data_IF_165477976440
#
_entry.id   IF_165477976440
#
_cell.length_a   1.000
_cell.length_b   1.000
_cell.length_c   1.000
_cell.angle_alpha   90.00
_cell.angle_beta   90.00
_cell.angle_gamma   90.00
#
_symmetry.space_group_name_H-M   'P 1'
#
loop_
_entity.id
_entity.type
_entity.pdbx_description
1 polymer ?
#
# COMPACT_ATOMS: atom_id res chain seq x y z
N UNK A 1 30.28 -11.86 20.89
CA UNK A 1 29.95 -10.64 21.84
C UNK A 1 27.77 -10.64 21.81
N UNK A 2 27.37 -11.53 21.56
CA UNK A 2 25.88 -11.55 21.03
C UNK A 2 24.91 -11.19 22.34
N UNK A 3 25.79 -11.88 23.39
CA UNK A 3 24.64 -11.78 24.76
C UNK A 3 24.49 -10.22 25.46
N UNK A 4 25.38 -9.54 25.37
CA UNK A 4 25.28 -8.03 25.73
C UNK A 4 24.29 -7.53 25.07
N UNK A 5 23.97 -7.73 23.77
CA UNK A 5 23.20 -6.77 22.81
C UNK A 5 21.71 -7.02 23.30
N UNK A 6 21.27 -8.14 23.39
CA UNK A 6 19.98 -8.65 23.78
C UNK A 6 19.78 -8.24 25.28
N UNK A 7 20.68 -8.42 25.90
CA UNK A 7 20.38 -8.02 27.60
C UNK A 7 19.44 -6.31 27.17
N UNK A 8 20.54 -5.61 26.43
CA UNK A 8 20.11 -4.03 26.24
C UNK A 8 18.93 -3.88 25.77
N UNK A 9 18.57 -4.54 24.89
CA UNK A 9 16.96 -4.48 24.30
C UNK A 9 16.23 -4.31 25.28
N UNK A 10 16.72 -5.78 26.47
CA UNK A 10 15.45 -6.10 27.05
C UNK A 10 15.51 -5.00 27.92
N UNK A 11 16.14 -4.36 28.32
CA UNK A 11 16.63 -3.38 29.41
C UNK A 11 15.42 -2.30 28.96
N UNK A 12 15.91 -1.64 27.72
CA UNK A 12 15.29 -0.52 26.73
C UNK A 12 13.68 -0.87 27.27
N UNK A 13 13.34 -2.07 26.40
CA UNK A 13 11.73 -2.69 26.69
C UNK A 13 11.02 -3.04 28.18
N UNK A 14 11.98 -3.06 28.89
CA UNK A 14 11.38 -3.18 30.11
C UNK A 14 10.84 -2.03 30.87
N UNK A 15 11.24 -0.82 30.34
CA UNK A 15 11.02 0.71 31.06
C UNK A 15 11.55 0.94 32.06
N UNK A 16 12.42 0.00 33.01
CA UNK A 16 12.76 0.00 34.16
C UNK A 16 14.39 1.31 33.98
N UNK A 17 14.57 1.55 32.94
CA UNK A 17 15.20 2.76 32.63
C UNK A 17 15.27 3.87 31.95
N UNK A 18 14.86 5.15 32.49
CA UNK A 18 14.14 5.63 31.57
C UNK A 18 15.37 6.59 30.33
N UNK A 19 16.80 7.13 31.49
CA UNK A 19 17.68 7.75 30.48
C UNK A 19 18.02 6.73 29.26
N UNK A 20 18.17 5.19 29.57
CA UNK A 20 18.09 4.43 28.50
C UNK A 20 16.99 4.26 27.07
N UNK A 21 16.15 4.34 27.59
CA UNK A 21 14.98 4.78 26.70
C UNK A 21 14.89 5.82 25.82
N UNK A 22 15.45 7.09 26.35
CA UNK A 22 16.00 8.03 25.79
C UNK A 22 17.24 7.88 24.90
N UNK A 23 18.03 7.51 25.26
CA UNK A 23 19.19 7.01 24.47
C UNK A 23 18.74 6.45 23.54
N UNK A 24 17.73 5.16 23.65
CA UNK A 24 17.25 4.70 22.30
C UNK A 24 16.59 5.75 21.37
N UNK A 25 15.72 5.80 22.34
CA UNK A 25 14.68 7.27 20.92
C UNK A 25 15.61 7.79 20.67
N UNK A 26 17.05 8.86 21.18
CA UNK A 26 17.58 9.76 19.99
C UNK A 26 18.39 8.94 18.82
N UNK A 27 18.60 7.57 19.24
CA UNK A 27 19.18 6.59 18.31
C UNK A 27 20.84 6.35 18.36
N UNK A 28 20.83 7.39 20.33
CA UNK A 28 22.62 7.01 20.67
C UNK A 28 23.22 5.74 21.28
N UNK A 29 22.26 4.71 21.00
CA UNK A 29 22.50 3.18 21.85
C UNK A 29 23.43 2.73 20.29
N UNK A 30 24.49 2.08 21.16
CA UNK A 30 25.31 1.47 20.40
C UNK A 30 24.91 -0.47 20.38
N UNK A 31 24.03 0.05 19.44
CA UNK A 31 23.24 -1.22 18.08
C UNK A 31 23.22 -0.90 16.51
N UNK A 32 23.77 -2.10 16.30
CA UNK A 32 23.19 -2.05 14.89
C UNK A 32 21.99 -1.80 14.36
N UNK A 33 22.14 -0.80 12.93
CA UNK A 33 20.70 -0.28 12.75
C UNK A 33 20.20 -1.00 12.66
N UNK A 34 20.00 -2.63 12.13
CA UNK A 34 19.37 -3.10 12.28
C UNK A 34 18.36 -3.76 13.80
N UNK A 35 18.82 -3.36 14.58
CA UNK A 35 18.40 -3.77 15.50
C UNK A 35 17.83 -2.09 16.20
N UNK A 36 18.73 -1.29 16.07
CA UNK A 36 17.97 0.16 16.53
C UNK A 36 17.21 0.83 16.10
N UNK A 37 16.70 0.53 14.61
CA UNK A 37 15.40 1.35 13.78
C UNK A 37 14.30 0.56 14.46
N UNK A 38 14.20 -0.74 14.15
CA UNK A 38 13.06 -1.30 14.85
C UNK A 38 12.65 -0.96 16.50
N UNK A 39 13.73 -0.79 17.41
CA UNK A 39 13.42 -0.18 18.82
C UNK A 39 12.93 1.22 18.71
N UNK A 40 13.37 1.66 17.84
CA UNK A 40 13.05 3.37 18.30
C UNK A 40 11.43 3.43 17.17
N UNK A 41 11.31 2.91 16.19
CA UNK A 41 10.01 2.57 15.52
C UNK A 41 8.78 2.16 16.67
N UNK A 42 9.00 0.85 17.96
CA UNK A 42 8.17 0.70 18.74
C UNK A 42 8.68 1.81 20.01
N UNK A 43 9.10 2.82 20.29
CA UNK A 43 9.30 3.44 21.33
C UNK A 43 8.58 5.07 20.67
N UNK A 44 8.82 5.02 19.15
CA UNK A 44 7.78 5.80 18.59
C UNK A 44 6.32 5.81 18.63
N UNK A 45 5.92 4.88 18.70
CA UNK A 45 4.30 3.77 19.00
C UNK A 45 4.36 4.18 20.35
N UNK A 46 5.43 4.13 21.34
CA UNK A 46 4.90 3.99 22.99
C UNK A 46 4.12 4.78 23.35
N UNK A 47 3.47 4.79 24.75
CA UNK A 47 2.47 5.47 25.57
C UNK A 47 3.23 6.69 26.13
N UNK A 48 4.71 6.12 26.46
CA UNK A 48 5.28 7.47 26.76
C UNK A 48 5.52 8.86 26.01
N UNK A 49 4.62 9.74 25.84
CA UNK A 49 4.87 11.17 24.88
C UNK A 49 6.15 11.51 24.78
N UNK A 50 7.02 11.75 25.99
CA UNK A 50 8.07 12.07 25.98
C UNK A 50 9.10 11.11 24.77
N UNK A 51 9.34 9.90 25.34
CA UNK A 51 10.13 8.90 24.53
C UNK A 51 9.15 8.77 23.07
N UNK A 52 8.32 9.00 22.65
CA UNK A 52 7.61 8.19 21.60
C UNK A 52 8.24 10.02 20.70
N UNK A 53 7.46 11.47 21.53
CA UNK A 53 8.32 12.34 20.31
C UNK A 53 9.51 12.19 19.88
N UNK A 54 10.16 11.81 20.97
CA UNK A 54 11.99 12.11 20.87
C UNK A 54 12.17 11.06 19.67
N UNK A 55 11.81 9.99 19.77
CA UNK A 55 11.96 9.04 19.28
C UNK A 55 11.83 9.01 17.59
N UNK A 56 10.62 10.02 17.13
CA UNK A 56 9.85 10.41 16.51
C UNK A 56 10.58 11.00 15.57
N UNK A 57 11.18 12.19 16.05
CA UNK A 57 11.84 13.45 15.46
C UNK A 57 13.30 12.74 15.44
N UNK A 58 13.97 11.84 16.29
CA UNK A 58 15.27 10.75 15.51
C UNK A 58 14.65 10.47 14.35
N UNK A 59 14.07 9.44 14.43
CA UNK A 59 13.64 8.55 13.24
C UNK A 59 13.45 9.54 11.74
N UNK A 60 12.43 11.13 11.78
CA UNK A 60 12.60 11.94 10.70
C UNK A 60 13.65 12.41 10.37
N UNK A 61 14.68 12.90 11.39
CA UNK A 61 15.98 13.52 11.04
C UNK A 61 17.21 12.72 10.27
N UNK A 62 17.02 11.02 10.41
CA UNK A 62 17.99 10.22 9.60
C UNK A 62 18.27 10.65 8.14
N UNK A 63 19.49 10.67 7.97
CA UNK A 63 19.89 10.36 6.50
C UNK A 63 19.40 9.36 5.66
N UNK A 64 18.34 9.64 4.38
CA UNK A 64 18.05 8.74 3.23
C UNK A 64 18.29 7.94 3.04
N UNK A 65 20.13 8.28 2.88
CA UNK A 65 21.42 7.07 3.03
C UNK A 65 21.53 5.96 3.69
N UNK A 66 20.95 5.79 4.48
CA UNK A 66 21.29 4.98 5.71
C UNK A 66 19.94 4.00 6.08
N UNK A 67 18.70 4.97 5.97
CA UNK A 67 17.49 4.44 5.76
C UNK A 67 16.94 3.49 4.78
N UNK A 68 17.56 4.04 3.39
CA UNK A 68 17.25 3.27 1.81
C UNK A 68 17.73 1.89 2.28
N UNK A 69 18.80 1.47 2.05
CA UNK A 69 19.40 0.03 1.92
C UNK A 69 18.62 -0.90 3.38
N UNK A 70 18.48 -0.38 4.52
CA UNK A 70 17.40 -1.07 5.38
C UNK A 70 16.01 -1.05 5.09
N UNK A 71 15.01 -0.49 4.51
CA UNK A 71 14.27 -0.65 4.07
C UNK A 71 13.95 -0.89 2.75
N UNK A 72 14.82 -1.39 1.62
CA UNK A 72 14.78 -1.98 0.51
C UNK A 72 14.54 -3.94 1.14
N UNK A 73 15.40 -3.86 2.04
CA UNK A 73 16.07 -5.62 2.27
C UNK A 73 15.66 -6.16 4.07
N UNK A 74 15.55 -5.57 4.68
CA UNK A 74 15.40 -5.63 6.09
C UNK A 74 14.10 -4.74 7.09
N UNK A 75 13.67 -4.17 6.60
CA UNK A 75 12.25 -3.66 7.38
C UNK A 75 11.31 -4.53 7.42
N UNK A 76 10.31 -4.86 8.54
CA UNK A 76 9.74 -5.25 8.78
C UNK A 76 8.42 -4.40 8.80
N UNK A 77 7.34 -5.10 9.12
CA UNK A 77 5.98 -4.42 9.02
C UNK A 77 5.85 -2.96 9.54
N UNK A 78 6.26 -2.95 10.70
CA UNK A 78 6.23 -2.20 11.63
C UNK A 78 7.10 -0.69 11.29
N UNK A 79 7.92 -0.55 11.02
CA UNK A 79 9.20 -0.04 10.72
C UNK A 79 8.49 0.45 9.03
N UNK A 80 8.39 -0.19 8.14
CA UNK A 80 7.55 -0.03 6.85
C UNK A 80 6.55 0.95 7.06
N UNK A 81 5.31 0.28 8.04
CA UNK A 81 4.15 1.58 8.58
C UNK A 81 4.62 2.92 8.78
N UNK A 82 5.72 2.93 9.85
CA UNK A 82 6.14 4.14 10.35
C UNK A 82 6.99 4.91 9.37
N UNK A 83 7.56 4.43 8.38
CA UNK A 83 8.34 5.41 7.15
C UNK A 83 6.82 5.51 6.72
N UNK A 84 5.92 4.65 6.24
CA UNK A 84 5.14 4.99 4.90
C UNK A 84 4.38 6.39 5.64
N UNK A 85 3.68 5.93 6.79
CA UNK A 85 3.22 7.28 7.40
C UNK A 85 3.86 8.20 7.58
N UNK A 86 5.03 8.50 8.09
CA UNK A 86 6.25 9.40 8.38
C UNK A 86 6.37 10.28 7.34
N UNK A 87 7.15 9.27 5.92
CA UNK A 87 8.27 9.80 5.41
C UNK A 87 7.78 10.70 4.65
N UNK A 88 8.43 11.82 4.49
CA UNK A 88 8.29 12.90 3.58
C UNK A 88 9.43 13.03 2.18
N UNK A 89 10.21 12.31 2.43
CA UNK A 89 11.08 12.26 1.19
C UNK A 89 10.71 11.36 0.54
N UNK A 90 10.73 11.74 -1.02
CA UNK A 90 10.59 11.05 -1.96
C UNK A 90 11.46 9.71 -2.25
N UNK A 91 12.83 9.40 -1.72
CA UNK A 91 13.45 8.10 -2.08
C UNK A 91 12.85 6.91 -0.88
N UNK A 92 12.23 7.49 0.41
CA UNK A 92 12.12 6.37 1.26
C UNK A 92 10.57 5.67 0.55
N UNK A 93 9.89 6.99 0.16
CA UNK A 93 8.23 6.62 -0.36
C UNK A 93 8.64 5.42 -1.42
N UNK A 94 9.45 5.87 -2.30
CA UNK A 94 9.72 5.17 -3.59
C UNK A 94 10.52 3.83 -3.19
N UNK A 95 11.15 3.91 -2.02
CA UNK A 95 11.74 2.50 -1.34
C UNK A 95 10.82 1.49 -1.49
N UNK A 96 9.80 1.87 -0.34
CA UNK A 96 8.59 1.17 -0.37
C UNK A 96 7.97 0.73 -1.15
N UNK A 97 7.31 1.91 -1.93
CA UNK A 97 6.15 1.35 -3.24
C UNK A 97 7.19 -0.06 -4.30
N UNK A 98 8.66 0.00 -4.13
CA UNK A 98 9.14 -0.86 -4.96
C UNK A 98 9.14 -1.98 -4.43
N UNK A 99 9.19 -2.61 -3.19
CA UNK A 99 9.16 -3.66 -2.19
C UNK A 99 7.93 -4.72 -2.50
N UNK A 100 8.19 -5.67 -2.78
CA UNK A 100 6.90 -6.80 -3.40
C UNK A 100 6.65 -7.39 -2.47
N UNK A 101 6.78 -7.38 -1.04
CA UNK A 101 6.31 -7.65 0.46
C UNK A 101 5.68 -6.59 1.43
N UNK A 102 5.68 -5.41 0.33
CA UNK A 102 4.74 -4.45 1.38
C UNK A 102 3.72 -4.81 1.70
N UNK A 103 3.07 -4.81 3.00
CA UNK A 103 1.36 -5.20 3.03
C UNK A 103 0.34 -4.22 2.45
N UNK A 104 -0.63 -4.57 1.69
CA UNK A 104 -1.22 -3.67 0.45
C UNK A 104 -1.83 -2.65 1.20
N UNK A 105 -2.36 -2.79 2.72
CA UNK A 105 -2.96 -1.37 2.83
C UNK A 105 -2.17 -0.63 3.22
N UNK A 106 -0.52 -0.41 3.82
CA UNK A 106 0.27 0.27 3.12
C UNK A 106 0.31 0.77 1.72
N UNK A 107 -0.20 0.39 1.13
CA UNK A 107 0.13 0.89 -0.74
C UNK A 107 -1.15 1.84 -0.93
N UNK A 108 -2.15 1.43 -0.10
CA UNK A 108 -3.47 1.86 -0.09
C UNK A 108 -3.54 3.43 0.44
N UNK A 109 -3.02 3.18 2.07
CA UNK A 109 -2.50 4.13 3.05
C UNK A 109 -1.63 5.31 2.00
N UNK A 110 -1.30 5.17 1.17
CA UNK A 110 0.38 5.76 0.45
C UNK A 110 -0.46 6.66 -0.75
N UNK A 111 -1.27 5.75 -1.41
CA UNK A 111 -2.25 5.94 -2.70
C UNK A 111 -2.88 7.45 -2.30
N UNK A 112 -3.50 8.14 -1.17
CA UNK A 112 -4.11 8.83 -1.06
C UNK A 112 -3.08 10.27 -1.20
N UNK A 113 -2.17 10.67 -0.83
CA UNK A 113 -1.17 11.27 -0.81
C UNK A 113 0.28 11.26 -1.47
N UNK A 114 0.00 10.12 -2.90
CA UNK A 114 1.27 10.33 -3.71
C UNK A 114 1.40 11.35 -4.53
N UNK A 115 3.01 12.37 -4.60
CA UNK A 115 2.86 12.67 -5.73
C UNK A 115 2.68 11.99 -7.04
N UNK A 116 2.81 12.92 -8.24
CA UNK A 116 2.69 12.54 -9.32
C UNK A 116 3.75 11.56 -9.64
N UNK A 117 5.00 11.98 -9.95
CA UNK A 117 5.65 10.82 -10.18
C UNK A 117 6.02 9.11 -9.39
N UNK A 118 5.64 9.61 -7.85
CA UNK A 118 5.39 8.18 -7.60
C UNK A 118 3.83 7.30 -7.92
N UNK A 119 3.21 8.03 -7.85
CA UNK A 119 1.60 6.94 -8.50
C UNK A 119 2.11 6.40 -9.82
N UNK A 120 2.99 7.04 -10.75
CA UNK A 120 3.41 5.81 -11.84
C UNK A 120 3.99 4.72 -11.91
N UNK A 121 5.06 4.81 -10.24
CA UNK A 121 5.39 3.31 -9.41
C UNK A 121 4.54 2.95 -9.38
N UNK A 122 3.33 2.91 -8.27
CA UNK A 122 1.93 2.15 -8.02
C UNK A 122 1.34 1.95 -8.65
N UNK A 123 1.04 2.71 -9.62
CA UNK A 123 0.01 2.11 -10.79
C UNK A 123 0.69 1.04 -11.75
N UNK A 124 1.84 0.89 -11.61
CA UNK A 124 2.26 -0.36 -12.73
C UNK A 124 2.45 -1.74 -12.01
N UNK A 125 2.35 -1.65 -10.27
CA UNK A 125 1.67 -2.78 -9.35
C UNK A 125 0.95 -3.40 -9.47
N UNK A 126 0.68 -4.18 -10.74
CA UNK A 126 -0.86 -5.07 -10.95
C UNK A 126 -0.57 -5.84 -10.40
N UNK A 127 0.42 -6.66 -9.66
CA UNK A 127 0.29 -7.67 -8.76
C UNK A 127 -0.50 -6.86 -7.76
N UNK A 128 -0.14 -6.00 -7.10
CA UNK A 128 -0.71 -5.59 -5.72
C UNK A 128 -2.01 -5.17 -6.33
N UNK A 129 -2.67 -4.70 -7.27
CA UNK A 129 -3.94 -3.82 -7.63
C UNK A 129 -5.01 -4.88 -8.10
N UNK A 130 -4.18 -6.64 -8.19
CA UNK A 130 -5.01 -7.07 -8.37
C UNK A 130 -5.31 -8.10 -6.84
N UNK A 131 -4.46 -8.26 -6.07
CA UNK A 131 -4.67 -8.80 -5.08
C UNK A 131 -5.83 -7.58 -4.14
N UNK A 132 -5.63 -5.76 -3.77
CA UNK A 132 -5.68 -5.22 -2.84
C UNK A 132 -6.70 -3.92 -4.47
N UNK A 133 -7.93 -4.37 -4.89
CA UNK A 133 -8.03 -3.22 -5.57
C UNK A 133 -8.69 -1.72 -5.28
N UNK A 134 -8.78 -1.74 -3.57
CA UNK A 134 -8.71 -0.55 -3.32
C UNK A 134 -7.74 0.30 -2.85
N UNK A 135 -6.55 -0.31 -3.71
CA UNK A 135 -5.57 0.77 -4.00
C UNK A 135 -5.74 1.50 -5.29
N UNK A 136 -6.60 1.69 -6.38
CA UNK A 136 -7.38 1.98 -7.67
C UNK A 136 -8.22 3.30 -6.96
N UNK A 137 -8.76 2.94 -5.93
CA UNK A 137 -10.09 3.77 -4.90
C UNK A 137 -9.42 4.99 -4.35
N UNK A 138 -7.68 4.18 -3.79
CA UNK A 138 -7.68 5.39 -3.12
C UNK A 138 -6.45 6.31 -3.89
N UNK A 139 -5.79 6.38 -5.36
CA UNK A 139 -5.66 7.00 -6.11
C UNK A 139 -6.56 7.84 -6.94
N UNK A 140 -7.63 7.66 -7.00
CA UNK A 140 -8.27 8.42 -7.39
C UNK A 140 -8.60 9.52 -6.44
N UNK A 141 -9.18 9.08 -4.95
CA UNK A 141 -9.12 10.03 -4.40
C UNK A 141 -7.94 11.45 -4.14
N UNK A 142 -6.74 10.86 -4.85
CA UNK A 142 -5.43 11.44 -4.56
C UNK A 142 -5.61 12.89 -4.76
N UNK A 143 -5.55 14.24 -4.97
CA UNK A 143 -6.07 15.74 -5.03
C UNK A 143 -4.64 16.11 -5.88
N UNK A 144 -3.52 15.27 -5.75
CA UNK A 144 -2.51 15.64 -7.22
C UNK A 144 -2.58 14.27 -8.30
N UNK A 145 -4.14 13.21 -8.50
CA UNK A 145 -4.09 12.47 -9.47
C UNK A 145 -3.79 12.83 -10.83
N UNK A 146 -2.45 12.36 -11.53
CA UNK A 146 -1.82 12.57 -13.09
C UNK A 146 -3.09 11.70 -13.95
N UNK A 147 -2.93 12.87 -14.83
CA UNK A 147 -4.37 12.28 -16.43
C UNK A 147 -3.72 11.13 -16.62
N UNK A 148 -2.37 10.69 -16.93
CA UNK A 148 -1.22 9.06 -17.17
C UNK A 148 -2.21 8.00 -16.11
N UNK A 149 -2.02 8.51 -14.97
CA UNK A 149 -2.27 7.38 -13.71
C UNK A 149 -4.32 7.48 -13.64
N UNK A 150 -5.01 8.48 -14.15
CA UNK A 150 -6.21 8.19 -14.10
C UNK A 150 -7.03 7.52 -15.38
N UNK A 151 -6.19 7.27 -16.28
CA UNK A 151 -6.47 6.91 -17.64
C UNK A 151 -6.33 5.33 -17.32
N UNK A 152 -5.22 5.06 -16.79
CA UNK A 152 -4.59 3.78 -16.02
C UNK A 152 -5.51 2.65 -15.61
N UNK A 153 -6.09 3.82 -14.21
CA UNK A 153 -7.49 3.48 -13.45
C UNK A 153 -8.55 2.65 -14.44
N UNK A 154 -8.85 3.80 -15.09
CA UNK A 154 -10.40 3.01 -16.33
C UNK A 154 -9.86 1.90 -16.65
N UNK A 155 -8.50 1.98 -17.60
CA UNK A 155 -7.78 0.45 -18.19
C UNK A 155 -8.11 -0.40 -17.64
N UNK A 156 -7.88 -0.82 -15.81
CA UNK A 156 -7.47 -1.52 -15.38
C UNK A 156 -8.97 -2.12 -14.72
N UNK A 157 -10.00 -1.24 -14.60
CA UNK A 157 -11.23 -1.67 -14.23
C UNK A 157 -12.10 -2.29 -15.19
N UNK A 158 -11.63 -1.92 -16.28
CA UNK A 158 -11.99 -2.69 -18.04
C UNK A 158 -11.38 -3.75 -17.78
N UNK A 159 -10.42 -4.01 -17.72
CA UNK A 159 -9.55 -5.37 -18.51
C UNK A 159 -8.56 -5.82 -17.28
N UNK A 160 -8.37 -5.34 -15.73
CA UNK A 160 -7.56 -6.48 -15.44
C UNK A 160 -8.39 -6.91 -14.27
N UNK A 161 -9.22 -6.11 -13.74
CA UNK A 161 -10.44 -6.89 -12.42
C UNK A 161 -11.31 -7.80 -13.08
N UNK A 162 -11.39 -8.62 -12.29
CA UNK A 162 -12.82 -9.73 -12.46
C UNK A 162 -14.09 -8.85 -12.39
N UNK A 163 -15.31 -8.55 -13.76
CA UNK A 163 -16.54 -8.17 -13.94
C UNK A 163 -17.20 -8.21 -12.50
N UNK A 164 -16.91 -8.77 -11.56
CA UNK A 164 -17.88 -8.98 -10.33
C UNK A 164 -17.14 -8.21 -9.17
N UNK A 165 -16.47 -7.47 -9.07
CA UNK A 165 -15.72 -6.56 -7.88
C UNK A 165 -16.40 -5.06 -8.54
N UNK A 166 -17.12 -5.11 -9.60
CA UNK A 166 -17.60 -3.85 -9.72
C UNK A 166 -18.55 -3.63 -8.51
N UNK A 167 -18.14 -2.60 -7.58
CA UNK A 167 -19.54 -1.92 -6.71
C UNK A 167 -20.54 -1.20 -7.97
N UNK A 168 -21.80 -2.10 -7.53
CA UNK A 168 -22.64 -1.94 -8.55
C UNK A 168 -22.93 -2.66 -9.79
N UNK A 169 -22.66 -3.87 -10.07
CA UNK A 169 -22.67 -4.13 -10.72
C UNK A 169 -23.19 -5.87 -10.75
N UNK A 170 -24.80 -6.03 -9.94
CA UNK A 170 -25.45 -7.68 -9.74
C UNK A 170 -24.95 -7.84 -10.98
N UNK A 171 -24.75 -9.26 -11.08
CA UNK A 171 -24.14 -10.55 -12.02
C UNK A 171 -25.82 -10.66 -12.77
N UNK A 172 -25.78 -10.54 -14.12
CA UNK A 172 -26.90 -10.82 -14.99
C UNK A 172 -26.39 -12.39 -14.78
N UNK A 173 -27.94 -13.02 -14.18
CA UNK A 173 -28.06 -14.26 -14.11
C UNK A 173 -27.18 -15.60 -14.63
N UNK A 174 -26.97 -16.74 -14.60
CA UNK A 174 -26.35 -17.39 -15.29
C UNK A 174 -27.05 -17.71 -16.69
N UNK A 175 -26.50 -17.15 -17.46
CA UNK A 175 -27.02 -17.54 -19.10
C UNK A 175 -27.39 -19.13 -19.41
N UNK A 176 -29.06 -19.14 -18.86
CA UNK A 176 -29.72 -20.04 -19.17
C UNK A 176 -29.23 -20.61 -20.23
N UNK A 177 -28.82 -21.36 -20.78
CA UNK A 177 -28.43 -21.91 -22.30
C UNK A 177 -29.99 -22.33 -23.11
N UNK A 178 -30.14 -21.30 -23.35
CA UNK A 178 -31.46 -20.86 -24.37
C UNK A 178 -31.19 -22.35 -25.33
N UNK A 179 -32.05 -23.27 -25.34
CA UNK A 179 -31.95 -24.41 -26.19
C UNK A 179 -31.88 -23.91 -28.11
N UNK A 180 -31.66 -24.97 -28.69
CA UNK A 180 -31.46 -24.29 -30.37
C UNK A 180 -33.63 -24.19 -30.92
N UNK A 181 -34.15 -24.73 -30.20
CA UNK A 181 -35.91 -24.23 -30.06
C UNK A 181 -35.88 -23.05 -30.35
N UNK A 182 -35.85 -22.51 -28.99
CA UNK A 182 -35.62 -21.01 -28.60
C UNK A 182 -34.93 -19.86 -29.58
N UNK A 183 -34.04 -20.62 -29.67
CA UNK A 183 -33.20 -19.38 -30.53
C UNK A 183 -33.96 -19.17 -32.53
N UNK A 184 -34.45 -20.45 -32.59
CA UNK A 184 -35.21 -20.45 -33.49
C UNK A 184 -36.70 -19.61 -33.65
N UNK A 185 -37.26 -19.59 -32.45
CA UNK A 185 -38.54 -18.65 -32.64
C UNK A 185 -37.99 -17.15 -32.38
N UNK A 186 -36.98 -16.59 -32.19
CA UNK A 186 -36.49 -15.32 -31.94
C UNK A 186 -36.38 -14.52 -33.61
N UNK A 187 -35.64 -15.42 -33.91
CA UNK A 187 -34.94 -15.83 -35.63
C UNK A 187 -36.23 -15.10 -36.06
N UNK A 188 -37.27 -15.93 -36.45
CA UNK A 188 -38.64 -15.87 -37.05
C UNK A 188 -39.17 -14.87 -37.21
N UNK A 189 -39.49 -14.26 -35.59
CA UNK A 189 -39.64 -12.71 -35.09
C UNK A 189 -39.33 -11.46 -35.68
N UNK A 190 -37.36 -11.75 -35.96
CA UNK A 190 -36.90 -10.43 -36.36
C UNK A 190 -37.13 -10.62 -38.16
N UNK A 191 -37.13 -11.31 -38.66
CA UNK A 191 -37.75 -11.73 -40.21
C UNK A 191 -38.72 -11.03 -40.67
N UNK A 192 -39.69 -11.27 -39.71
CA UNK A 192 -41.09 -10.29 -39.55
C UNK A 192 -41.08 -8.77 -39.42
N UNK A 193 -40.40 -8.41 -38.60
CA UNK A 193 -40.46 -6.67 -38.67
C UNK A 193 -39.55 -6.02 -40.20
N UNK A 194 -38.40 -6.66 -40.38
CA UNK A 194 -38.08 -6.08 -41.66
C UNK A 194 -38.75 -6.38 -42.90
N UNK A 195 -39.60 -7.07 -43.02
CA UNK A 195 -40.97 -6.85 -44.72
C UNK A 195 -42.00 -5.97 -44.41
N UNK A 196 -41.78 -5.15 -42.95
CA UNK A 196 -43.22 -3.89 -43.19
C UNK A 196 -42.76 -2.76 -43.41
N UNK A 197 -40.95 -2.79 -43.50
CA UNK A 197 -40.99 -1.50 -43.62
C UNK A 197 -40.33 -0.87 -44.96
N UNK A 198 -40.70 -1.74 -46.01
CA UNK A 198 -40.75 -0.88 -47.21
C UNK A 198 -42.13 -1.22 -48.29
N UNK A 199 -42.91 -0.15 -47.98
CA UNK A 199 -44.32 0.21 -48.88
C UNK A 199 -44.21 1.19 -48.86
#
# INVERSE_FOLDING_TARGET
MVEGQGSLLDHVRSGGNRELQMMAASGLLPLPPEELMPLQVELARGLDVEISQRATESLRKMDPRLVVPFLERRAGEEVLSFFAAEAEHPLLIETILRRRDVPRHLLVDLAVRLPADLQEILILRQDAIIEEPGILEALERNPFLSGYVQRRITEYREHLLPQGQRPGYAPAGPYEEMSDEELAVVVVRTKRKTNYEKK
#
